data_IF_946485476762
#
_entry.id   IF_946485476762
#
_cell.length_a   1.000
_cell.length_b   1.000
_cell.length_c   1.000
_cell.angle_alpha   90.00
_cell.angle_beta   90.00
_cell.angle_gamma   90.00
#
_symmetry.space_group_name_H-M   'P 1'
#
loop_
_entity.id
_entity.type
_entity.pdbx_description
1 polymer ?
#
# COMPACT_ATOMS: atom_id res chain seq x y z
N UNK A 1 -12.84 4.05 35.10
CA UNK A 1 -12.55 4.41 33.87
C UNK A 1 -13.08 4.06 32.81
N UNK A 2 -14.49 4.49 32.09
CA UNK A 2 -14.21 4.79 30.69
C UNK A 2 -13.09 4.01 30.08
N UNK A 3 -12.68 3.08 29.04
CA UNK A 3 -12.04 2.96 28.21
C UNK A 3 -12.12 3.58 26.65
N UNK A 4 -11.60 4.60 26.59
CA UNK A 4 -11.59 5.31 25.21
C UNK A 4 -12.34 4.66 24.13
N UNK A 5 -13.03 4.56 23.12
CA UNK A 5 -13.42 3.86 22.35
C UNK A 5 -12.22 3.97 21.22
N UNK A 6 -12.10 2.80 20.45
CA UNK A 6 -10.48 2.67 19.78
C UNK A 6 -11.26 4.11 18.12
N UNK A 7 -12.15 4.40 18.27
CA UNK A 7 -12.61 5.23 17.38
C UNK A 7 -11.89 6.65 17.94
N UNK A 8 -12.10 7.29 19.31
CA UNK A 8 -11.67 8.33 19.69
C UNK A 8 -9.99 8.36 19.76
N UNK A 9 -9.36 7.26 19.61
CA UNK A 9 -7.32 7.35 19.93
C UNK A 9 -7.45 7.08 18.78
N UNK A 10 -7.58 6.60 17.73
CA UNK A 10 -7.46 6.41 16.06
C UNK A 10 -8.58 6.84 15.15
N UNK A 11 -8.81 8.28 15.40
CA UNK A 11 -9.66 8.32 13.88
C UNK A 11 -9.01 7.90 12.36
N UNK A 12 -10.66 7.70 11.92
CA UNK A 12 -10.66 7.18 10.74
C UNK A 12 -10.15 7.94 9.08
N UNK A 13 -9.50 7.38 8.82
CA UNK A 13 -8.81 7.85 7.58
C UNK A 13 -7.14 8.93 7.70
N UNK A 14 -6.92 9.24 8.82
CA UNK A 14 -5.51 9.12 9.53
C UNK A 14 -4.45 8.39 9.08
N UNK A 15 -3.24 8.75 9.15
CA UNK A 15 -1.67 8.33 8.69
C UNK A 15 -1.74 6.97 9.44
N UNK A 16 -1.57 7.35 10.84
CA UNK A 16 -1.52 5.97 11.92
C UNK A 16 -2.17 5.00 11.69
N UNK A 17 -3.87 5.20 10.97
CA UNK A 17 -4.70 4.03 11.23
C UNK A 17 -4.17 3.62 9.69
N UNK A 18 -3.70 4.17 8.74
CA UNK A 18 -3.61 3.59 7.76
C UNK A 18 -1.99 3.36 7.76
N UNK A 19 -1.41 3.57 8.44
CA UNK A 19 0.25 2.64 8.44
C UNK A 19 0.09 1.64 9.58
N UNK A 20 -0.54 1.57 10.23
CA UNK A 20 -0.91 0.04 10.97
C UNK A 20 -1.71 -0.77 10.08
N UNK A 21 -2.76 -0.87 9.24
CA UNK A 21 -3.28 -1.60 7.99
C UNK A 21 -2.23 -1.63 7.09
N UNK A 22 -1.22 -0.80 6.74
CA UNK A 22 -0.83 -0.87 5.63
C UNK A 22 1.40 -1.67 5.92
N UNK A 23 1.22 -1.54 7.33
CA UNK A 23 2.52 -2.29 8.25
C UNK A 23 1.85 -3.99 7.90
N UNK A 24 0.48 -4.34 8.32
CA UNK A 24 0.81 -5.45 8.15
C UNK A 24 0.90 -6.12 6.44
N UNK A 25 -0.06 -5.46 5.85
CA UNK A 25 0.18 -5.27 4.11
C UNK A 25 0.98 -5.53 3.67
N UNK A 26 2.52 -4.97 4.25
CA UNK A 26 3.69 -4.53 3.95
C UNK A 26 4.51 -5.96 3.90
N UNK A 27 4.01 -6.22 5.06
CA UNK A 27 4.52 -7.38 5.51
C UNK A 27 4.25 -8.58 4.60
N UNK A 28 2.86 -8.76 4.58
CA UNK A 28 2.59 -9.85 3.56
C UNK A 28 2.97 -10.05 2.37
N UNK A 29 3.34 -8.28 1.84
CA UNK A 29 3.61 -8.39 0.62
C UNK A 29 4.76 -9.10 0.84
N UNK A 30 5.87 -8.39 1.75
CA UNK A 30 7.22 -8.62 1.77
C UNK A 30 7.89 -10.56 1.93
N UNK A 31 6.51 -11.04 2.82
CA UNK A 31 6.50 -12.45 2.65
C UNK A 31 6.37 -12.88 1.56
N UNK A 32 5.32 -12.79 1.01
CA UNK A 32 5.11 -13.06 -0.58
C UNK A 32 6.12 -13.00 -2.15
N UNK A 33 7.00 -11.79 -1.69
CA UNK A 33 8.01 -11.42 -2.59
C UNK A 33 9.06 -12.31 -2.33
N UNK A 34 9.51 -13.01 -1.02
CA UNK A 34 10.76 -13.31 -0.82
C UNK A 34 10.56 -14.58 -0.79
N UNK A 35 9.58 -15.09 -0.54
CA UNK A 35 8.46 -16.93 -1.67
C UNK A 35 8.73 -16.93 -2.48
N UNK A 36 8.36 -15.84 -3.56
CA UNK A 36 8.40 -15.90 -4.90
C UNK A 36 9.87 -16.00 -5.53
N UNK A 37 11.08 -15.10 -4.69
CA UNK A 37 11.98 -14.46 -5.07
C UNK A 37 13.02 -16.11 -4.74
N UNK A 38 12.59 -17.27 -3.91
CA UNK A 38 12.98 -18.29 -3.42
C UNK A 38 12.82 -19.21 -4.49
N UNK A 39 12.17 -18.87 -5.64
CA UNK A 39 11.43 -19.98 -6.39
C UNK A 39 12.36 -20.44 -7.47
N UNK A 40 12.42 -20.79 -8.62
CA UNK A 40 13.00 -20.89 -9.92
C UNK A 40 12.33 -19.71 -10.82
N UNK A 41 11.56 -18.95 -10.09
CA UNK A 41 10.47 -18.08 -11.17
C UNK A 41 11.21 -16.66 -11.29
N UNK A 42 12.25 -16.39 -10.14
CA UNK A 42 13.03 -15.33 -10.67
C UNK A 42 14.35 -15.65 -11.83
N UNK A 43 14.62 -16.75 -11.43
CA UNK A 43 15.58 -17.10 -13.22
C UNK A 43 14.64 -16.65 -14.28
N UNK A 44 13.58 -16.94 -14.47
CA UNK A 44 12.84 -17.01 -15.33
C UNK A 44 12.20 -15.74 -15.99
N UNK A 45 11.84 -14.91 -15.25
CA UNK A 45 10.82 -13.55 -14.95
C UNK A 45 12.10 -12.14 -14.54
N UNK A 46 13.03 -12.35 -13.68
CA UNK A 46 13.65 -11.42 -12.91
C UNK A 46 12.99 -10.52 -11.69
N UNK A 47 13.81 -9.68 -11.27
CA UNK A 47 13.27 -9.30 -9.42
C UNK A 47 12.17 -8.30 -9.85
N UNK A 48 12.42 -7.25 -10.69
CA UNK A 48 11.24 -6.58 -11.54
C UNK A 48 9.84 -7.00 -11.41
N UNK A 49 9.81 -7.95 -12.28
CA UNK A 49 7.99 -9.13 -12.17
C UNK A 49 8.15 -9.34 -11.21
N UNK A 50 9.03 -10.03 -10.33
CA UNK A 50 8.50 -10.53 -8.76
C UNK A 50 7.82 -9.27 -7.83
N UNK A 51 8.38 -8.21 -8.64
CA UNK A 51 8.30 -6.90 -7.47
C UNK A 51 6.34 -6.87 -7.88
N UNK A 52 6.50 -6.55 -9.39
CA UNK A 52 4.92 -6.08 -9.78
C UNK A 52 3.80 -7.88 -9.46
N UNK A 53 3.88 -9.29 -9.66
CA UNK A 53 3.17 -9.59 -8.76
C UNK A 53 2.89 -9.59 -7.73
N UNK A 54 3.62 -9.44 -6.93
CA UNK A 54 3.41 -9.30 -5.44
C UNK A 54 2.78 -8.41 -5.33
N UNK A 55 3.41 -7.29 -5.77
CA UNK A 55 2.49 -5.69 -5.36
C UNK A 55 0.87 -6.13 -6.14
N UNK A 56 1.06 -6.53 -7.22
CA UNK A 56 -0.56 -6.96 -7.71
C UNK A 56 -1.30 -7.48 -6.72
N UNK A 57 -0.61 -8.84 -5.93
CA UNK A 57 -1.19 -9.87 -4.83
C UNK A 57 -1.80 -8.97 -3.42
N UNK A 58 -0.93 -8.31 -3.16
CA UNK A 58 -0.72 -7.29 -1.80
C UNK A 58 -2.06 -6.31 -1.89
N UNK A 59 -1.98 -5.82 -3.37
CA UNK A 59 -2.92 -4.94 -3.78
C UNK A 59 -4.35 -4.89 -3.16
N UNK A 60 -4.45 -6.69 -3.88
CA UNK A 60 -6.22 -6.55 -3.41
C UNK A 60 -6.31 -6.97 -2.33
N UNK A 61 -5.32 -7.81 -1.00
CA UNK A 61 -5.70 -7.72 0.38
C UNK A 61 -5.57 -6.51 0.84
N UNK A 62 -4.73 -5.35 0.11
CA UNK A 62 -4.73 -4.02 1.32
C UNK A 62 -6.01 -3.21 0.60
N UNK A 63 -6.87 -3.50 -0.17
CA UNK A 63 -7.78 -3.15 -0.49
C UNK A 63 -9.09 -3.26 0.31
N UNK A 64 -9.26 -4.70 0.72
CA UNK A 64 -10.16 -5.43 1.80
C UNK A 64 -10.17 -4.64 3.00
N UNK A 65 -8.82 -4.78 3.61
CA UNK A 65 -8.21 -4.38 4.65
C UNK A 65 -8.71 -3.12 4.92
N UNK A 66 -8.01 -1.89 4.37
CA UNK A 66 -7.96 -0.33 4.30
C UNK A 66 -9.62 -0.17 4.19
N UNK A 67 -10.43 -0.78 3.35
CA UNK A 67 -12.12 -0.58 3.08
C UNK A 67 -12.50 -0.99 4.53
N UNK A 68 -12.52 -2.06 5.23
CA UNK A 68 -13.05 -2.30 6.49
C UNK A 68 -12.53 -1.32 7.88
N UNK A 69 -11.23 -1.08 7.70
CA UNK A 69 -10.42 -0.43 8.78
C UNK A 69 -10.39 0.98 8.74
N UNK A 70 -9.73 1.20 8.18
CA UNK A 70 -9.15 2.61 7.66
C UNK A 70 -10.22 3.82 7.18
N UNK A 71 -10.94 3.04 6.06
CA UNK A 71 -11.84 4.47 5.62
C UNK A 71 -12.68 4.22 5.75
N UNK A 72 -13.38 3.65 5.81
CA UNK A 72 -15.04 2.65 6.39
C UNK A 72 -15.94 2.93 5.08
N UNK A 73 -17.33 2.81 5.20
CA UNK A 73 -18.06 2.82 4.19
C UNK A 73 -19.29 4.13 3.95
N UNK A 74 -18.50 4.82 4.22
CA UNK A 74 -18.93 6.41 4.26
C UNK A 74 -19.50 6.91 2.96
N UNK A 75 -18.61 6.84 2.22
CA UNK A 75 -19.02 7.21 0.72
C UNK A 75 -19.55 5.44 -0.12
N UNK A 76 -20.19 5.82 -0.86
CA UNK A 76 -20.97 4.69 -1.90
C UNK A 76 -19.64 3.77 -2.77
N UNK A 77 -19.18 2.66 -2.55
CA UNK A 77 -18.50 2.10 -3.49
C UNK A 77 -18.44 2.22 -4.92
N UNK A 78 -19.75 2.83 -5.62
CA UNK A 78 -19.57 2.95 -7.27
C UNK A 78 -18.90 4.63 -6.96
N UNK A 79 -18.96 5.21 -6.31
CA UNK A 79 -18.43 6.42 -5.80
C UNK A 79 -17.01 6.41 -5.58
N UNK A 80 -16.23 5.83 -5.38
CA UNK A 80 -14.65 5.62 -4.86
C UNK A 80 -14.51 4.39 -5.83
N UNK A 81 -14.64 3.12 -6.30
CA UNK A 81 -13.73 2.17 -6.92
C UNK A 81 -13.52 2.59 -7.91
N UNK A 82 -13.55 3.62 -8.89
CA UNK A 82 -12.94 4.41 -9.32
C UNK A 82 -11.37 5.02 -9.19
N UNK A 83 -11.59 5.93 -8.13
CA UNK A 83 -10.53 6.38 -7.67
C UNK A 83 -9.58 5.47 -6.92
N UNK A 84 -10.03 4.32 -6.34
CA UNK A 84 -8.97 4.08 -5.73
C UNK A 84 -8.48 2.70 -6.33
N UNK A 85 -9.16 2.09 -7.84
CA UNK A 85 -8.53 1.58 -8.84
C UNK A 85 -7.49 2.41 -9.64
N UNK A 86 -7.98 3.74 -9.79
CA UNK A 86 -6.80 4.56 -10.09
C UNK A 86 -5.26 4.69 -9.67
N UNK A 87 -5.65 4.56 -8.20
CA UNK A 87 -4.41 5.10 -7.15
C UNK A 87 -3.99 3.96 -6.98
N UNK A 88 -4.70 2.52 -7.21
CA UNK A 88 -3.48 1.43 -6.81
C UNK A 88 -2.74 0.94 -8.31
N UNK A 89 -3.13 0.84 -9.03
CA UNK A 89 -2.60 1.33 -11.11
C UNK A 89 -1.67 2.64 -11.07
N UNK A 90 -1.83 3.62 -10.66
CA UNK A 90 -0.49 4.37 -10.87
C UNK A 90 0.88 4.15 -9.73
N UNK A 91 -0.16 3.50 -8.62
CA UNK A 91 1.09 3.15 -7.37
C UNK A 91 1.45 1.51 -8.16
N UNK A 92 0.96 0.96 -8.91
CA UNK A 92 2.00 -0.27 -9.38
C UNK A 92 2.62 -0.08 -10.29
N UNK A 93 2.00 0.44 -11.22
CA UNK A 93 3.41 1.16 -12.58
C UNK A 93 4.15 2.51 -11.95
N UNK A 94 3.94 2.76 -11.21
CA UNK A 94 5.10 3.84 -10.23
C UNK A 94 6.25 2.83 -9.41
N UNK A 95 5.43 2.45 -8.36
CA UNK A 95 6.05 1.13 -7.57
C UNK A 95 7.51 0.36 -8.26
N UNK A 96 6.93 -0.15 -9.73
CA UNK A 96 7.51 -1.37 -9.83
C UNK A 96 8.55 -0.41 -10.86
N UNK A 97 7.99 0.48 -11.60
CA UNK A 97 8.89 1.55 -12.11
C UNK A 97 10.34 2.31 -11.08
N UNK A 98 10.10 2.67 -10.24
CA UNK A 98 11.05 3.02 -9.11
C UNK A 98 12.00 2.10 -8.57
N UNK A 99 11.06 0.93 -8.32
CA UNK A 99 12.21 -0.23 -7.79
C UNK A 99 13.25 -0.85 -8.93
N UNK A 100 12.66 -1.24 -10.27
CA UNK A 100 13.67 -1.43 -11.15
C UNK A 100 15.09 -0.02 -11.08
N UNK A 101 14.49 1.12 -11.35
CA UNK A 101 15.77 1.93 -11.16
C UNK A 101 16.33 1.89 -9.83
N UNK A 102 16.10 1.76 -8.95
CA UNK A 102 16.62 1.75 -8.06
C UNK A 102 17.25 0.47 -7.79
N UNK A 103 17.03 -0.92 -8.40
CA UNK A 103 18.19 -2.04 -8.61
C UNK A 103 19.28 -1.90 -9.63
N UNK A 104 18.37 -0.76 -10.60
CA UNK A 104 19.76 -0.72 -11.83
C UNK A 104 21.13 0.36 -11.56
N UNK A 105 20.59 1.45 -10.64
CA UNK A 105 21.14 2.27 -9.87
C UNK A 105 21.78 2.14 -8.63
N UNK A 106 21.74 1.27 -8.07
CA UNK A 106 22.02 1.13 -6.08
C UNK A 106 22.90 -0.47 -5.67
N UNK A 107 23.60 -0.44 -5.95
CA UNK A 107 24.68 -1.95 -5.00
C UNK A 107 23.76 -2.14 -3.64
N UNK A 108 22.66 -1.07 -3.16
CA UNK A 108 22.03 -1.08 -2.26
C UNK A 108 21.62 -2.96 -1.58
N UNK A 109 21.59 -3.13 -0.46
CA UNK A 109 20.96 -4.58 -0.46
C UNK A 109 19.23 -4.78 -0.79
N UNK A 110 18.74 -5.80 -1.58
CA UNK A 110 17.65 -5.49 -1.86
C UNK A 110 16.20 -5.20 -1.05
N UNK A 111 16.65 -5.86 -0.18
CA UNK A 111 15.64 -5.18 1.01
C UNK A 111 15.44 -4.23 1.36
N UNK A 112 16.69 -3.62 1.51
CA UNK A 112 16.46 -1.97 1.42
C UNK A 112 15.89 -1.30 0.78
N UNK A 113 15.96 -1.28 -0.52
CA UNK A 113 15.10 -0.91 -1.34
C UNK A 113 13.80 -1.04 -1.55
N UNK A 114 13.61 -2.15 -1.01
CA UNK A 114 12.21 -2.72 -1.02
C UNK A 114 11.56 -2.33 -0.15
N UNK A 115 12.11 -1.62 1.28
CA UNK A 115 11.67 -0.97 2.47
C UNK A 115 11.34 0.35 1.63
N UNK A 116 12.36 1.19 1.12
CA UNK A 116 12.29 2.35 0.89
C UNK A 116 11.10 2.68 0.01
N UNK A 117 10.93 1.66 -1.56
CA UNK A 117 9.78 1.70 -2.03
C UNK A 117 8.72 1.69 -1.67
N UNK A 118 8.43 1.08 -0.73
CA UNK A 118 7.60 0.29 -0.14
C UNK A 118 7.32 1.73 0.97
N UNK A 119 8.13 2.64 1.71
CA UNK A 119 7.65 3.76 2.35
C UNK A 119 7.01 4.63 1.65
N UNK A 120 7.78 5.03 0.51
CA UNK A 120 7.39 5.71 -0.67
C UNK A 120 5.80 5.93 -1.03
N UNK A 121 5.42 4.54 -1.75
CA UNK A 121 4.70 5.10 -2.08
C UNK A 121 3.66 4.46 -1.07
N UNK A 122 3.77 4.17 -0.06
CA UNK A 122 2.68 3.90 0.92
C UNK A 122 2.22 5.43 1.82
N UNK A 123 2.94 6.09 1.76
CA UNK A 123 2.94 7.53 2.04
C UNK A 123 2.00 8.14 0.92
N UNK A 124 2.59 7.80 -0.46
CA UNK A 124 1.88 8.74 -1.43
C UNK A 124 0.31 7.97 -1.81
N UNK A 125 -0.17 6.68 -1.54
CA UNK A 125 -1.03 5.98 -1.44
C UNK A 125 -2.35 6.63 -0.16
N UNK A 126 -1.45 6.70 0.67
CA UNK A 126 -2.40 7.48 1.88
C UNK A 126 -2.78 8.59 1.11
N UNK A 127 -2.15 9.90 1.08
CA UNK A 127 -2.26 10.95 0.69
C UNK A 127 -3.14 11.17 -0.56
N UNK A 128 -2.83 10.14 -1.89
CA UNK A 128 -4.14 10.11 -2.71
C UNK A 128 -5.53 9.61 -2.53
N UNK A 129 -5.65 8.27 -1.12
CA UNK A 129 -6.91 7.96 -0.78
C UNK A 129 -7.36 8.91 0.13
N UNK A 130 -6.58 9.50 1.12
CA UNK A 130 -7.57 10.85 1.70
C UNK A 130 -8.12 11.47 0.91
N UNK A 131 -7.49 12.59 0.40
CA UNK A 131 -7.60 13.67 -0.05
C UNK A 131 -8.73 13.57 -1.12
N UNK A 132 -8.21 12.52 -2.30
CA UNK A 132 -8.99 12.80 -3.44
C UNK A 132 -10.00 11.80 -3.43
N UNK A 133 -9.52 10.53 -2.82
CA UNK A 133 -10.63 9.73 -3.40
C UNK A 133 -11.47 10.01 -1.98
N UNK A 134 -11.55 9.77 -0.25
CA UNK A 134 -12.46 10.36 0.75
C UNK A 134 -12.43 11.51 1.02
N UNK A 135 -11.91 12.17 0.65
CA UNK A 135 -11.91 13.78 0.64
C UNK A 135 -12.09 14.71 2.21
N UNK A 136 -11.10 13.63 2.99
CA UNK A 136 -10.89 14.31 4.76
C UNK A 136 -9.97 15.54 4.29
N UNK A 137 -10.21 17.03 4.01
CA UNK A 137 -10.00 17.79 4.63
C UNK A 137 -10.31 18.71 6.01
N UNK A 138 -9.55 19.66 6.73
CA UNK A 138 -9.44 19.83 8.06
C UNK A 138 -10.99 20.14 8.51
N UNK A 139 -11.71 20.66 7.86
CA UNK A 139 -13.29 21.00 7.96
C UNK A 139 -14.50 19.93 8.54
N UNK A 140 -13.91 18.92 8.15
CA UNK A 140 -14.47 17.67 8.34
C UNK A 140 -14.10 16.77 9.82
N UNK A 141 -13.39 16.86 10.25
CA UNK A 141 -13.24 16.29 11.44
C UNK A 141 -13.55 16.32 12.73
#
# INVERSE_FOLDING_TARGET
MKRPNVAEVLPRGTLQRFGIAGGFNTFLFWVFWELLRSTFLLELLNETAMWSISWAFSSVCAHFVHRAFTFDGRKNVKNTILGALSVYAFGMAGSTLSYDAMISMSDAPIRLLFLINMLAWGVFTWATMRWFVFGYTSEEE
#
